data_IF_414400101532
#
_entry.id   IF_414400101532
#
_cell.length_a   1.000
_cell.length_b   1.000
_cell.length_c   1.000
_cell.angle_alpha   90.00
_cell.angle_beta   90.00
_cell.angle_gamma   90.00
#
_symmetry.space_group_name_H-M   'P 1'
#
loop_
_entity.id
_entity.type
_entity.pdbx_description
1 polymer ?
#
# COMPACT_ATOMS: atom_id res chain seq x y z
N UNK A 1 -19.83 4.82 -11.28
CA UNK A 1 -19.36 3.58 -10.63
C UNK A 1 -18.01 4.90 -9.47
N UNK A 2 -18.11 4.56 -8.26
CA UNK A 2 -17.60 4.88 -7.11
C UNK A 2 -16.10 4.35 -6.90
N UNK A 3 -14.96 5.64 -7.05
CA UNK A 3 -13.17 4.42 -7.16
C UNK A 3 -12.92 5.13 -6.12
N UNK A 4 -12.56 4.28 -5.12
CA UNK A 4 -11.46 4.68 -4.01
C UNK A 4 -9.89 4.10 -4.09
N UNK A 5 -9.21 5.44 -4.13
CA UNK A 5 -7.60 5.00 -4.32
C UNK A 5 -7.29 4.95 -3.18
N UNK A 6 -6.67 4.34 -2.36
CA UNK A 6 -5.77 3.39 -1.69
C UNK A 6 -4.43 3.41 -1.81
N UNK A 7 -3.05 4.19 -1.48
CA UNK A 7 -1.69 4.11 -1.79
C UNK A 7 -0.88 2.58 -0.62
N UNK A 8 -0.72 1.71 -1.30
CA UNK A 8 0.05 1.17 -0.11
C UNK A 8 1.66 0.98 -0.47
N UNK A 9 2.37 1.45 0.20
CA UNK A 9 3.48 1.53 -0.33
C UNK A 9 4.58 0.93 0.19
N UNK A 10 4.21 -0.14 -0.01
CA UNK A 10 4.93 -1.64 1.01
C UNK A 10 6.09 -2.01 0.24
N UNK A 11 7.13 -1.90 0.73
CA UNK A 11 8.63 -2.65 0.52
C UNK A 11 9.13 -3.41 0.64
N UNK A 12 9.02 -3.76 2.72
CA UNK A 12 9.11 -4.71 3.45
C UNK A 12 8.54 -6.41 2.66
N UNK A 13 9.55 -7.18 2.57
CA UNK A 13 9.14 -8.62 1.93
C UNK A 13 9.58 -8.47 0.55
N UNK A 14 9.67 -7.43 -0.26
CA UNK A 14 9.68 -7.40 -1.82
C UNK A 14 10.79 -8.09 -2.30
N UNK A 15 12.12 -8.26 -1.20
CA UNK A 15 13.32 -8.58 -1.68
C UNK A 15 13.99 -7.64 -2.74
N UNK A 16 13.81 -6.66 -3.29
CA UNK A 16 14.05 -5.36 -3.44
C UNK A 16 13.64 -3.83 -3.23
N UNK A 17 14.41 -3.25 -3.62
CA UNK A 17 13.98 -1.62 -3.72
C UNK A 17 13.08 -0.86 -4.45
N UNK A 18 12.33 -0.39 -4.38
CA UNK A 18 11.42 0.45 -5.70
C UNK A 18 10.38 0.46 -5.58
N UNK A 19 9.76 -0.63 -4.77
CA UNK A 19 8.07 -1.11 -4.55
C UNK A 19 7.37 0.40 -3.92
N UNK A 20 8.07 1.15 -2.82
CA UNK A 20 7.37 1.80 -2.39
C UNK A 20 7.00 3.09 -3.60
N UNK A 21 7.60 3.22 -4.40
CA UNK A 21 7.50 4.26 -5.64
C UNK A 21 5.79 4.21 -6.04
N UNK A 22 5.65 2.85 -6.45
CA UNK A 22 4.86 2.63 -7.18
C UNK A 22 3.57 3.48 -6.90
N UNK A 23 2.94 3.58 -6.03
CA UNK A 23 1.99 4.41 -5.75
C UNK A 23 1.72 5.95 -6.01
N UNK A 24 2.80 6.62 -6.38
CA UNK A 24 2.94 7.63 -6.25
C UNK A 24 3.55 7.61 -7.34
N UNK A 25 4.18 6.87 -8.36
CA UNK A 25 4.49 6.81 -9.77
C UNK A 25 3.21 6.92 -10.75
N UNK A 26 2.27 6.48 -10.20
CA UNK A 26 1.44 5.44 -11.11
C UNK A 26 0.29 7.13 -10.63
N UNK A 27 0.05 7.98 -9.41
CA UNK A 27 -0.37 9.11 -9.09
C UNK A 27 -0.09 10.67 -9.85
N UNK A 28 1.69 10.70 -10.14
CA UNK A 28 2.26 11.07 -11.10
C UNK A 28 2.01 10.85 -12.54
N UNK A 29 1.63 9.73 -13.06
CA UNK A 29 0.99 9.27 -14.40
C UNK A 29 -0.27 9.51 -14.69
N UNK A 30 -0.85 9.75 -13.79
CA UNK A 30 -2.33 10.96 -14.42
C UNK A 30 -3.56 9.60 -14.22
N UNK A 31 -3.59 8.61 -13.05
CA UNK A 31 -4.42 7.57 -12.67
C UNK A 31 -5.69 8.21 -12.05
N UNK A 32 -5.72 9.31 -11.11
CA UNK A 32 -6.83 9.84 -11.05
C UNK A 32 -7.57 10.73 -11.87
N UNK A 33 -7.32 11.43 -12.90
CA UNK A 33 -7.33 11.82 -13.87
C UNK A 33 -8.22 11.21 -15.07
N UNK A 34 -7.46 9.83 -15.24
CA UNK A 34 -7.59 9.23 -15.96
C UNK A 34 -8.94 8.60 -15.88
N UNK A 35 -9.27 8.16 -14.72
CA UNK A 35 -10.30 7.39 -14.15
C UNK A 35 -11.53 8.45 -13.84
N UNK A 36 -11.02 10.02 -13.41
CA UNK A 36 -12.40 11.13 -13.55
C UNK A 36 -13.15 11.02 -15.31
N UNK A 37 -12.03 11.24 -16.45
CA UNK A 37 -12.42 11.31 -17.61
C UNK A 37 -12.97 10.48 -18.07
N UNK A 38 -12.55 9.10 -17.60
CA UNK A 38 -13.73 7.79 -18.03
C UNK A 38 -14.82 8.21 -16.99
N UNK A 39 -15.33 9.08 -16.57
CA UNK A 39 -16.64 9.16 -15.98
C UNK A 39 -17.22 8.86 -14.47
N UNK A 40 -15.69 8.55 -13.93
CA UNK A 40 -15.80 7.80 -12.13
C UNK A 40 -15.58 8.69 -11.32
N UNK A 41 -16.43 8.33 -10.47
CA UNK A 41 -16.50 9.79 -9.27
C UNK A 41 -15.35 9.20 -8.65
N UNK A 42 -14.27 9.77 -8.00
CA UNK A 42 -12.74 8.92 -7.46
C UNK A 42 -12.36 10.03 -6.63
N UNK A 43 -12.13 9.34 -5.24
CA UNK A 43 -12.10 9.79 -4.10
C UNK A 43 -10.50 9.17 -3.69
N UNK A 44 -9.51 9.96 -3.82
CA UNK A 44 -7.96 9.54 -3.55
C UNK A 44 -7.75 9.61 -1.59
N UNK A 45 -7.62 8.92 -0.96
CA UNK A 45 -7.22 8.56 0.38
C UNK A 45 -6.37 8.68 0.40
N UNK A 46 -5.02 8.97 -0.60
CA UNK A 46 -3.61 9.13 -0.06
C UNK A 46 -3.02 7.60 -0.01
N UNK A 47 -1.53 7.88 0.74
CA UNK A 47 -0.78 6.48 0.85
C UNK A 47 -0.92 6.51 2.64
N UNK A 48 -1.18 5.19 2.71
CA UNK A 48 -1.11 4.56 3.87
C UNK A 48 -0.03 5.05 4.68
N UNK A 49 0.14 4.96 5.87
CA UNK A 49 1.32 4.63 6.70
C UNK A 49 1.53 3.47 7.71
N UNK A 50 2.02 3.52 7.77
CA UNK A 50 2.42 1.82 8.40
C UNK A 50 2.29 1.83 9.73
N UNK A 51 1.73 1.55 10.00
CA UNK A 51 1.48 1.18 11.55
C UNK A 51 3.21 1.18 12.44
N UNK A 52 2.83 0.99 13.93
CA UNK A 52 4.09 0.54 14.68
C UNK A 52 4.28 -1.11 14.31
N UNK A 53 5.30 -1.49 14.48
CA UNK A 53 5.91 -2.88 14.40
C UNK A 53 5.55 -3.14 15.44
N UNK A 54 5.22 -4.58 15.99
CA UNK A 54 5.45 -5.34 17.10
C UNK A 54 5.96 -6.27 16.85
N UNK A 55 6.82 -6.70 18.17
CA UNK A 55 8.00 -8.27 18.03
C UNK A 55 6.52 -9.34 17.81
N UNK A 56 6.77 -9.69 16.12
CA UNK A 56 5.72 -10.99 16.27
C UNK A 56 7.61 -12.15 15.94
N UNK A 57 7.35 -13.51 16.42
CA UNK A 57 7.97 -14.70 16.17
C UNK A 57 6.88 -15.46 15.78
N UNK A 58 7.74 -16.45 14.96
CA UNK A 58 7.05 -17.92 14.59
C UNK A 58 7.90 -18.61 13.89
N UNK A 59 7.79 -19.82 14.20
CA UNK A 59 8.68 -21.20 13.60
C UNK A 59 8.78 -21.41 12.30
N UNK A 60 8.07 -20.32 11.55
CA UNK A 60 8.24 -20.48 10.07
C UNK A 60 9.15 -19.80 9.24
N UNK A 61 10.65 -20.28 9.05
CA UNK A 61 11.41 -19.82 8.57
C UNK A 61 11.44 -19.12 7.02
N UNK A 62 10.70 -19.59 6.54
CA UNK A 62 10.37 -18.86 5.26
C UNK A 62 9.89 -17.39 5.31
N UNK A 63 9.11 -17.01 6.23
CA UNK A 63 8.73 -15.71 6.65
C UNK A 63 9.87 -14.03 6.42
N UNK A 64 9.31 -13.48 5.85
CA UNK A 64 10.10 -12.38 5.49
C UNK A 64 9.48 -10.89 6.18
N UNK A 65 10.57 -10.59 7.24
CA UNK A 65 10.01 -9.68 7.74
C UNK A 65 8.06 -9.06 8.32
N UNK A 66 8.09 -10.50 8.89
CA UNK A 66 7.24 -10.32 9.44
C UNK A 66 6.20 -9.45 10.41
N UNK A 67 7.18 -8.79 11.37
CA UNK A 67 6.64 -7.75 11.87
C UNK A 67 5.96 -6.67 11.30
N UNK A 68 6.86 -6.42 10.01
CA UNK A 68 6.22 -5.43 9.41
C UNK A 68 5.91 -5.67 8.62
N UNK A 69 5.40 -6.43 7.64
CA UNK A 69 4.46 -7.00 7.43
C UNK A 69 2.47 -7.20 7.49
N UNK A 70 3.17 -7.59 8.94
CA UNK A 70 2.04 -7.80 9.61
C UNK A 70 1.41 -6.17 10.31
N UNK A 71 2.38 -5.47 10.52
CA UNK A 71 1.87 -3.55 10.92
C UNK A 71 1.14 -3.27 9.05
N UNK A 72 2.00 -3.51 8.44
CA UNK A 72 1.39 -3.06 7.27
C UNK A 72 -0.08 -3.56 6.83
N UNK A 73 -0.01 -4.96 6.78
CA UNK A 73 -2.02 -5.58 6.89
C UNK A 73 -2.52 -5.02 7.90
N UNK A 74 -2.22 -4.53 8.81
CA UNK A 74 -3.09 -4.27 10.29
C UNK A 74 -3.58 -2.53 9.80
N UNK A 75 -2.59 -1.95 8.78
CA UNK A 75 -3.07 -0.62 9.02
C UNK A 75 -3.51 -0.14 7.22
N UNK A 76 -3.55 -1.22 6.72
CA UNK A 76 -4.16 -1.46 5.31
C UNK A 76 -5.85 -1.52 5.56
N UNK A 77 -6.20 -2.63 6.40
CA UNK A 77 -6.90 -3.03 6.80
C UNK A 77 -8.25 -1.92 7.69
N UNK A 78 -7.37 -1.13 8.21
CA UNK A 78 -7.90 -0.03 8.62
C UNK A 78 -8.30 1.37 7.73
N UNK A 79 -8.18 0.98 6.60
CA UNK A 79 -8.79 2.40 5.49
C UNK A 79 -9.59 1.81 4.70
#
# INVERSE_FOLDING_TARGET
MRCRIVGAPVQDGAGRMGCEMGPSALRTAGLVSVLAELGHEVEDWGAVEKAAARPVVHGNLALKALPEISAWTAAIAET
#
